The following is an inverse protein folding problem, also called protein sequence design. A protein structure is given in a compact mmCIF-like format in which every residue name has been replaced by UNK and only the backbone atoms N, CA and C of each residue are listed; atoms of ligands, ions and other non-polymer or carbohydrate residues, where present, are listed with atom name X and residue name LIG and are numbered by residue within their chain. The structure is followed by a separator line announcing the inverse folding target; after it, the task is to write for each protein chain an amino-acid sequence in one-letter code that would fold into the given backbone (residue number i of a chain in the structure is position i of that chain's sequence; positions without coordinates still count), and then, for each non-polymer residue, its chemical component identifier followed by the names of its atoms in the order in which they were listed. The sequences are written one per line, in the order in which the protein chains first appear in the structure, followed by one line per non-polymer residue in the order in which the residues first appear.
data_IF_268607634305
#
_entry.id   IF_268607634305
#
_cell.length_a   1.000
_cell.length_b   1.000
_cell.length_c   1.000
_cell.angle_alpha   90.00
_cell.angle_beta   90.00
_cell.angle_gamma   90.00
#
_symmetry.space_group_name_H-M   'P 1'
#
loop_
_entity.id
_entity.type
_entity.pdbx_description
1 polymer ?
#
# COMPACT_ATOMS: atom_id res chain seq x y z
N UNK A 1 27.48 18.86 15.36
CA UNK A 1 27.32 17.51 15.28
C UNK A 1 25.96 17.08 15.24
N UNK A 2 25.76 16.54 13.78
CA UNK A 2 24.85 16.07 13.32
C UNK A 2 24.07 14.75 14.05
N UNK A 3 23.41 15.10 15.28
CA UNK A 3 22.81 13.79 16.19
C UNK A 3 21.20 13.01 15.71
N UNK A 4 21.88 12.29 14.67
CA UNK A 4 21.05 11.75 13.96
C UNK A 4 21.32 10.30 14.69
N UNK A 5 20.67 9.78 15.50
CA UNK A 5 20.06 8.90 16.37
C UNK A 5 20.11 7.12 15.43
N UNK A 6 20.36 7.64 13.85
CA UNK A 6 20.50 6.26 13.10
C UNK A 6 20.82 6.47 11.81
N UNK A 7 21.81 5.88 11.50
CA UNK A 7 22.35 6.06 10.06
C UNK A 7 21.50 6.21 8.83
N UNK A 8 21.56 7.00 8.07
CA UNK A 8 21.27 7.32 7.21
C UNK A 8 20.46 5.97 5.86
N UNK A 9 21.49 5.01 5.89
CA UNK A 9 21.92 3.80 4.85
C UNK A 9 20.33 2.81 5.81
N UNK A 10 20.29 2.82 7.11
CA UNK A 10 19.13 2.19 7.72
C UNK A 10 17.90 2.46 7.89
N UNK A 11 17.86 4.12 8.19
CA UNK A 11 16.67 4.77 7.60
C UNK A 11 15.89 4.59 6.22
N UNK A 12 16.86 4.42 5.04
CA UNK A 12 16.23 4.28 4.13
C UNK A 12 16.23 2.60 3.92
N UNK A 13 16.94 1.85 4.28
CA UNK A 13 16.66 0.53 4.60
C UNK A 13 15.15 -0.13 5.46
N UNK A 14 14.85 0.77 6.43
CA UNK A 14 13.60 0.40 6.47
C UNK A 14 12.90 0.82 5.73
N UNK A 15 12.45 2.23 4.79
CA UNK A 15 11.96 3.09 4.14
C UNK A 15 11.55 1.57 2.86
N UNK A 16 12.21 1.26 2.42
CA UNK A 16 12.51 0.26 1.27
C UNK A 16 11.46 -0.78 1.57
N UNK A 17 12.27 -1.51 3.01
CA UNK A 17 11.18 -2.75 3.27
C UNK A 17 10.00 -2.81 3.28
N UNK A 18 9.18 -1.14 4.23
CA UNK A 18 8.15 -1.10 4.53
C UNK A 18 7.21 -0.62 2.90
N UNK A 19 7.98 -0.37 1.95
CA UNK A 19 7.09 -0.12 0.64
C UNK A 19 7.22 -1.80 -0.10
N UNK A 20 8.13 -2.45 0.18
CA UNK A 20 8.10 -3.55 -0.38
C UNK A 20 7.48 -4.72 0.13
N UNK A 21 6.68 -4.70 1.89
CA UNK A 21 5.68 -5.16 2.35
C UNK A 21 4.53 -5.03 1.52
N UNK A 22 3.71 -3.45 1.45
CA UNK A 22 2.70 -2.67 0.66
C UNK A 22 2.71 -3.75 -0.18
N UNK A 23 3.96 -3.45 -1.32
CA UNK A 23 3.84 -3.85 -2.87
C UNK A 23 3.14 -5.52 -2.66
N UNK A 24 4.01 -5.94 -1.60
CA UNK A 24 3.63 -8.02 -1.46
C UNK A 24 2.11 -7.85 -1.11
N UNK A 25 1.58 -7.27 -0.34
CA UNK A 25 0.43 -7.31 0.21
C UNK A 25 -0.73 -6.86 -0.59
N UNK A 26 -0.69 -6.15 -1.48
CA UNK A 26 -1.28 -5.17 -2.52
C UNK A 26 -1.32 -6.62 -3.67
N UNK A 27 -0.41 -7.34 -3.84
CA UNK A 27 -0.14 -8.42 -4.56
C UNK A 27 -1.11 -9.53 -4.25
N UNK A 28 -0.56 -9.89 -3.22
CA UNK A 28 -1.28 -10.95 -2.16
C UNK A 28 -3.11 -10.96 -2.31
N UNK A 29 -3.31 -9.38 -1.90
CA UNK A 29 -4.97 -9.56 -1.98
C UNK A 29 -5.31 -9.27 -3.13
N UNK A 30 -4.65 -9.55 -4.60
CA UNK A 30 -5.35 -9.18 -5.68
C UNK A 30 -5.67 -8.46 -6.28
N UNK A 31 -5.14 -7.55 -6.03
CA UNK A 31 -5.16 -5.76 -6.67
C UNK A 31 -4.38 -5.80 -8.07
N UNK A 32 -3.25 -6.43 -8.11
CA UNK A 32 -2.58 -5.89 -9.19
C UNK A 32 -3.13 -6.46 -10.55
N UNK A 33 -3.39 -5.84 -11.16
CA UNK A 33 -3.88 -5.93 -12.77
C UNK A 33 -2.62 -5.27 -13.80
N UNK A 34 -2.23 -4.54 -13.44
CA UNK A 34 -1.08 -3.48 -14.63
C UNK A 34 0.58 -3.48 -14.00
N UNK A 35 0.83 -3.49 -12.67
CA UNK A 35 1.46 -3.23 -12.00
C UNK A 35 1.95 -1.45 -11.97
N UNK A 36 1.18 -1.04 -12.25
CA UNK A 36 1.35 0.67 -12.35
C UNK A 36 0.78 1.41 -10.95
N UNK A 37 0.38 0.74 -10.57
CA UNK A 37 0.01 1.31 -8.64
C UNK A 37 1.81 0.62 -8.05
N UNK A 38 1.85 -0.43 -8.22
CA UNK A 38 3.54 -0.63 -7.32
C UNK A 38 4.36 -0.15 -8.15
N UNK A 39 4.58 0.57 -9.16
CA UNK A 39 5.51 1.16 -10.20
C UNK A 39 5.55 3.14 -9.70
N UNK A 40 4.39 3.44 -8.74
CA UNK A 40 3.92 4.74 -8.50
C UNK A 40 3.81 4.62 -6.48
N UNK A 41 4.47 3.74 -5.80
CA UNK A 41 4.47 4.00 -4.36
C UNK A 41 5.98 4.28 -4.38
N UNK A 42 6.43 5.32 -3.57
CA UNK A 42 7.23 6.17 -3.28
C UNK A 42 7.11 6.43 -1.28
N UNK A 43 8.59 6.53 -1.40
CA UNK A 43 8.69 6.73 -0.08
C UNK A 43 9.51 8.28 0.34
N UNK A 44 9.18 8.99 1.03
CA UNK A 44 9.57 10.26 1.65
C UNK A 44 11.10 10.13 3.17
N UNK A 45 11.54 10.77 3.31
CA UNK A 45 12.07 10.58 4.33
C UNK A 45 12.35 12.13 4.77
N UNK A 46 11.85 12.40 6.12
CA UNK A 46 12.09 13.58 6.71
C UNK A 46 12.58 13.36 7.63
N UNK A 47 14.08 14.09 7.97
CA UNK A 47 14.91 14.01 8.95
C UNK A 47 15.13 15.69 10.03
N UNK A 48 14.61 16.02 11.04
CA UNK A 48 14.95 16.60 11.57
C UNK A 48 15.66 16.23 13.13
N UNK A 49 14.27 16.65 14.19
CA UNK A 49 14.43 16.35 15.45
C UNK A 49 13.69 14.69 15.77
N UNK A 50 13.20 14.24 14.47
CA UNK A 50 12.58 13.08 14.59
C UNK A 50 12.77 12.62 13.21
N UNK A 51 12.84 11.68 12.87
CA UNK A 51 12.72 10.82 11.56
C UNK A 51 11.12 10.04 11.12
N UNK A 52 10.68 10.93 9.83
CA UNK A 52 9.61 10.52 9.90
C UNK A 52 9.46 9.80 8.41
N UNK A 53 9.34 8.72 8.22
CA UNK A 53 9.21 8.08 7.03
C UNK A 53 7.48 8.03 6.56
N UNK A 54 7.67 8.98 5.22
CA UNK A 54 6.03 8.95 4.94
C UNK A 54 6.57 8.18 3.65
N UNK A 55 5.00 7.18 3.52
CA UNK A 55 4.78 6.75 2.01
C UNK A 55 3.61 6.94 1.19
N UNK A 56 3.83 7.08 -0.17
CA UNK A 56 2.99 7.73 -1.10
C UNK A 56 2.34 6.95 -1.73
N UNK A 57 1.13 6.66 -1.70
CA UNK A 57 0.33 5.82 -2.47
C UNK A 57 -0.45 6.57 -3.49
N UNK A 58 -0.99 6.06 -4.66
CA UNK A 58 -2.01 6.81 -5.40
C UNK A 58 -3.03 6.35 -4.94
N UNK A 59 -3.87 7.47 -5.45
CA UNK A 59 -5.97 7.76 -4.60
C UNK A 59 -6.54 7.02 -4.83
N UNK A 60 -6.31 5.71 -5.65
CA UNK A 60 -7.82 4.88 -6.14
C UNK A 60 -7.05 3.37 -5.04
N UNK A 61 -6.04 3.41 -4.91
CA UNK A 61 -4.81 2.84 -3.96
C UNK A 61 -5.52 2.97 -2.17
N UNK A 62 -5.46 3.95 -1.96
CA UNK A 62 -6.01 4.26 -1.00
C UNK A 62 -7.59 4.41 -0.37
N UNK A 63 -8.61 4.42 -1.21
CA UNK A 63 -10.05 4.07 -1.94
C UNK A 63 -9.99 2.61 -1.39
N UNK A 64 -9.09 1.66 -2.14
CA UNK A 64 -8.95 0.23 -1.90
C UNK A 64 -8.59 -0.06 -0.78
N UNK A 65 -7.86 0.23 0.14
CA UNK A 65 -7.36 0.20 1.34
C UNK A 65 -8.57 0.42 2.49
N UNK A 66 -9.17 1.64 2.20
CA UNK A 66 -10.04 1.88 3.28
C UNK A 66 -11.57 1.09 2.66
N UNK A 67 -11.98 0.29 1.52
CA UNK A 67 -12.86 0.37 0.72
C UNK A 67 -14.18 1.39 0.88
N UNK A 68 -14.90 1.06 -0.56
CA UNK A 68 -15.72 1.96 -0.59
C UNK A 68 -17.33 1.93 0.09
N UNK A 69 -18.19 2.25 0.98
CA UNK A 69 -19.52 1.88 1.12
C UNK A 69 -20.52 1.67 -0.18
N UNK A 70 -21.32 0.89 0.41
CA UNK A 70 -22.52 1.11 -0.49
C UNK A 70 -23.28 2.26 -0.61
N UNK A 71 -23.09 3.08 -0.53
CA UNK A 71 -23.73 4.14 -0.32
C UNK A 71 -23.04 5.36 -1.54
N UNK A 72 -21.78 4.98 -1.36
CA UNK A 72 -20.47 5.53 -2.27
C UNK A 72 -20.59 5.15 -3.46
N UNK A 73 -20.86 3.85 -3.52
CA UNK A 73 -20.81 3.65 -5.43
C UNK A 73 -21.69 4.37 -6.34
N UNK A 74 -20.72 5.15 -6.95
CA UNK A 74 -21.49 6.40 -7.51
C UNK A 74 -22.00 5.45 -9.40
N UNK A 75 -23.03 4.47 -9.11
CA UNK A 75 -24.02 3.87 -9.43
C UNK A 75 -25.37 4.12 -9.48
N UNK A 76 -26.37 4.13 -10.18
CA UNK A 76 -27.89 3.98 -9.76
C UNK A 76 -28.35 3.02 -11.03
N UNK A 77 -28.97 2.24 -10.78
CA UNK A 77 -29.53 1.01 -11.41
C UNK A 77 -30.73 1.88 -12.63
N UNK A 78 -30.79 1.64 -13.39
CA UNK A 78 -31.90 2.56 -14.38
C UNK A 78 -32.07 3.61 -14.82
N UNK A 79 -30.78 4.72 -14.16
CA UNK A 79 -30.49 5.91 -14.80
C UNK A 79 -30.24 6.45 -15.89
N UNK A 80 -29.93 5.09 -16.59
CA UNK A 80 -29.42 5.77 -18.11
C UNK A 80 -28.39 6.11 -18.87
N UNK A 81 -27.24 5.80 -17.48
CA UNK A 81 -26.05 6.78 -17.96
C UNK A 81 -25.14 5.52 -18.69
N UNK A 82 -25.01 5.98 -19.39
CA UNK A 82 -24.44 5.33 -20.57
C UNK A 82 -22.91 5.21 -21.11
N UNK A 83 -22.40 6.19 -20.00
CA UNK A 83 -20.92 6.07 -19.77
C UNK A 83 -20.10 7.05 -18.63
N UNK A 84 -20.52 6.34 -17.74
CA UNK A 84 -19.70 6.91 -16.34
C UNK A 84 -18.49 6.65 -16.42
N UNK A 85 -17.24 7.37 -15.58
CA UNK A 85 -15.55 7.14 -15.39
C UNK A 85 -15.66 5.61 -14.88
N UNK A 86 -16.86 5.35 -13.99
CA UNK A 86 -16.58 4.44 -13.06
C UNK A 86 -17.13 3.13 -13.89
N UNK A 87 -18.30 2.83 -14.61
CA UNK A 87 -18.46 1.95 -15.68
C UNK A 87 -17.65 1.74 -16.43
N UNK A 88 -17.20 2.43 -17.24
CA UNK A 88 -16.13 2.47 -18.16
C UNK A 88 -14.66 2.31 -17.72
N UNK A 89 -14.21 2.12 -16.34
CA UNK A 89 -12.87 1.25 -15.71
C UNK A 89 -13.50 0.12 -15.31
N UNK A 90 -14.65 -0.03 -15.03
CA UNK A 90 -15.18 -1.72 -14.89
C UNK A 90 -15.03 -2.55 -15.97
N UNK A 91 -15.48 -1.58 -17.24
CA UNK A 91 -15.32 -2.16 -18.52
C UNK A 91 -14.18 -2.75 -19.11
N UNK A 92 -13.01 -1.75 -18.58
CA UNK A 92 -11.57 -2.05 -18.93
C UNK A 92 -10.70 -3.24 -18.30
N UNK A 93 -11.03 -3.07 -17.09
CA UNK A 93 -11.00 -4.26 -15.91
C UNK A 93 -11.45 -5.76 -16.56
N UNK A 94 -12.56 -5.74 -16.56
CA UNK A 94 -12.97 -6.92 -17.53
C UNK A 94 -12.16 -7.52 -18.39
N UNK A 95 -11.92 -6.68 -19.30
CA UNK A 95 -11.63 -6.44 -20.88
C UNK A 95 -9.94 -6.89 -20.56
N UNK A 96 -9.16 -6.79 -19.86
CA UNK A 96 -7.52 -6.68 -18.86
C UNK A 96 -7.71 -8.15 -18.19
N UNK A 97 -8.87 -8.48 -17.35
CA UNK A 97 -8.85 -9.37 -15.81
C UNK A 97 -9.49 -10.75 -16.86
N UNK A 98 -10.48 -10.78 -17.50
CA UNK A 98 -11.01 -11.82 -18.19
C UNK A 98 -10.85 -11.90 -19.57
N UNK A 99 -10.13 -11.19 -20.17
CA UNK A 99 -10.58 -11.07 -22.14
C UNK A 99 -11.42 -11.63 -22.45
N UNK A 100 -12.56 -10.24 -21.72
CA UNK A 100 -13.75 -10.27 -22.56
C UNK A 100 -13.63 -9.76 -23.67
N UNK A 101 -15.13 -10.10 -24.70
CA UNK A 101 -15.28 -9.01 -25.90
C UNK A 101 -15.95 -8.14 -25.35
N UNK A 102 -16.29 -6.51 -26.04
CA UNK A 102 -16.81 -5.81 -25.64
C UNK A 102 -17.85 -5.55 -24.92
N UNK A 103 -18.96 -6.48 -25.71
CA UNK A 103 -20.60 -7.01 -25.42
C UNK A 103 -20.30 -7.44 -23.67
N UNK A 104 -19.50 -8.46 -24.16
CA UNK A 104 -19.57 -9.79 -22.42
C UNK A 104 -19.21 -8.40 -21.51
N UNK A 105 -17.73 -8.10 -21.66
CA UNK A 105 -17.19 -6.72 -20.70
C UNK A 105 -18.44 -6.21 -20.38
N UNK A 106 -18.99 -5.12 -20.85
CA UNK A 106 -20.39 -4.37 -20.76
C UNK A 106 -20.95 -4.75 -19.13
N UNK A 107 -21.84 -6.20 -20.36
CA UNK A 107 -22.83 -6.39 -19.57
C UNK A 107 -21.97 -7.17 -17.90
N UNK A 108 -20.84 -7.83 -17.85
CA UNK A 108 -20.74 -8.10 -17.26
C UNK A 108 -20.16 -6.86 -15.85
N UNK A 109 -19.43 -5.89 -16.04
CA UNK A 109 -19.38 -4.34 -16.07
C UNK A 109 -20.92 -4.26 -14.68
N UNK A 110 -21.95 -4.24 -15.40
CA UNK A 110 -23.12 -3.61 -15.22
C UNK A 110 -23.30 -4.74 -14.07
N UNK A 111 -23.09 -6.04 -13.82
CA UNK A 111 -23.21 -6.90 -12.97
C UNK A 111 -22.12 -6.55 -12.04
N UNK A 112 -21.14 -6.23 -11.88
CA UNK A 112 -20.17 -5.81 -11.35
C UNK A 112 -20.19 -4.29 -10.28
N UNK A 113 -21.76 -3.54 -10.97
CA UNK A 113 -21.61 -2.48 -10.20
C UNK A 113 -22.82 -2.59 -9.77
N UNK A 114 -23.73 -3.34 -10.02
CA UNK A 114 -25.29 -3.76 -9.44
C UNK A 114 -24.66 -4.33 -8.30
N UNK A 115 -23.57 -4.89 -7.79
CA UNK A 115 -22.92 -5.45 -6.58
C UNK A 115 -22.50 -4.57 -5.96
N UNK A 116 -21.60 -4.04 -6.10
CA UNK A 116 -20.89 -2.73 -5.59
C UNK A 116 -22.02 -1.96 -4.84
N UNK A 117 -22.91 -1.66 -5.71
CA UNK A 117 -23.95 -1.00 -5.09
C UNK A 117 -24.86 -1.63 -4.30
N UNK A 118 -24.70 -2.79 -4.40
CA UNK A 118 -25.54 -3.81 -2.98
C UNK A 118 -24.74 -3.87 -1.70
N UNK A 119 -23.38 -4.02 -1.83
CA UNK A 119 -22.50 -4.64 -0.97
C UNK A 119 -21.38 -4.29 -0.82
N UNK A 120 -21.09 -2.41 -1.27
CA UNK A 120 -19.62 -2.00 -1.36
C UNK A 120 -18.51 -2.60 -2.14
N UNK A 121 -17.69 -1.88 -2.29
CA UNK A 121 -16.38 -2.12 -2.94
C UNK A 121 -15.38 -2.62 -1.81
N UNK A 122 -14.16 -3.42 -1.95
CA UNK A 122 -14.88 -5.09 -2.74
C UNK A 122 -15.85 -5.26 -2.30
N UNK A 123 -16.58 -6.25 -2.95
CA UNK A 123 -17.60 -7.20 -2.54
C UNK A 123 -17.22 -8.00 -2.09
N UNK A 124 -18.21 -9.05 -1.52
CA UNK A 124 -17.74 -10.56 -0.64
C UNK A 124 -17.52 -11.55 -1.39
N UNK A 125 -17.94 -11.38 -2.72
CA UNK A 125 -17.42 -12.62 -3.97
C UNK A 125 -15.89 -12.43 -4.43
N UNK A 126 -15.38 -10.88 -4.00
CA UNK A 126 -14.00 -10.86 -4.74
C UNK A 126 -12.79 -11.27 -3.73
N UNK A 127 -13.17 -11.98 -2.80
CA UNK A 127 -12.03 -12.18 -1.68
C UNK A 127 -11.55 -13.58 -1.88
N UNK A 128 -12.15 -14.46 -2.91
CA UNK A 128 -11.57 -15.25 -3.90
C UNK A 128 -10.55 -15.09 -4.44
N UNK A 129 -10.02 -13.74 -5.08
CA UNK A 129 -8.99 -13.45 -5.89
C UNK A 129 -7.83 -12.99 -4.99
N UNK A 130 -7.59 -12.88 -3.21
CA UNK A 130 -7.12 -12.49 -2.57
C UNK A 130 -6.46 -14.07 -1.81
N UNK A 131 -5.05 -14.05 -1.64
CA UNK A 131 -4.54 -15.29 -1.29
C UNK A 131 -4.85 -15.15 0.73
N UNK A 132 -4.86 -14.14 1.05
CA UNK A 132 -4.83 -13.69 2.18
C UNK A 132 -6.21 -13.75 2.95
N UNK A 133 -7.29 -14.07 2.05
CA UNK A 133 -8.84 -13.97 2.16
C UNK A 133 -8.87 -12.26 2.48
N UNK A 134 -8.25 -11.45 2.86
CA UNK A 134 -8.39 -9.81 2.81
C UNK A 134 -8.47 -9.11 1.22
N UNK A 135 -9.23 -8.14 1.19
CA UNK A 135 -9.42 -7.27 0.24
C UNK A 135 -9.25 -6.07 0.48
N UNK A 136 -8.90 -5.64 1.22
CA UNK A 136 -9.07 -4.05 2.34
C UNK A 136 -7.67 -4.20 2.77
N UNK A 137 -7.26 -2.66 3.79
CA UNK A 137 -6.50 -2.67 4.75
C UNK A 137 -5.13 -3.22 4.33
N UNK A 138 -4.67 -3.26 3.05
CA UNK A 138 -3.38 -3.72 2.73
C UNK A 138 -2.17 -3.27 3.21
N UNK A 139 -1.95 -2.03 3.53
CA UNK A 139 -0.91 -1.01 4.20
C UNK A 139 -0.89 -1.39 5.44
N UNK A 140 -2.19 -1.43 6.12
CA UNK A 140 -1.86 -1.86 7.65
C UNK A 140 -1.25 -3.30 7.80
N UNK A 141 -2.13 -4.37 7.22
CA UNK A 141 -1.90 -5.67 7.07
C UNK A 141 -0.30 -6.11 6.45
N UNK A 142 0.42 -5.38 5.78
CA UNK A 142 1.85 -5.06 5.46
C UNK A 142 2.71 -4.50 6.46
N UNK A 143 2.39 -3.46 7.04
CA UNK A 143 3.24 -2.95 8.07
C UNK A 143 3.00 -3.53 9.48
N UNK A 144 2.21 -4.06 9.99
CA UNK A 144 2.34 -5.29 10.77
C UNK A 144 3.08 -6.69 11.15
N UNK A 145 2.60 -6.96 9.18
CA UNK A 145 3.74 -8.34 8.81
C UNK A 145 4.96 -8.20 9.02
N UNK A 146 5.68 -6.69 9.26
CA UNK A 146 7.05 -6.60 9.41
C UNK A 146 7.20 -5.92 10.25
N UNK A 147 6.32 -5.89 11.06
CA UNK A 147 6.73 -5.14 12.48
C UNK A 147 8.10 -5.63 13.45
N UNK A 148 7.88 -6.54 13.43
CA UNK A 148 9.46 -7.47 14.28
C UNK A 148 10.39 -7.42 13.62
N UNK A 149 10.52 -7.40 12.36
CA UNK A 149 11.83 -7.07 11.38
C UNK A 149 12.39 -5.66 11.34
N UNK A 150 11.05 -4.79 11.75
CA UNK A 150 11.49 -3.11 11.57
C UNK A 150 12.03 -2.73 13.32
N UNK A 151 11.48 -3.78 14.28
CA UNK A 151 11.79 -3.02 15.59
C UNK A 151 13.19 -4.05 15.78
N UNK A 152 13.47 -5.05 14.78
CA UNK A 152 14.94 -5.64 15.33
C UNK A 152 15.84 -4.53 14.38
N UNK A 153 15.69 -3.99 13.05
CA UNK A 153 16.89 -2.85 12.34
C UNK A 153 16.57 -1.98 12.97
N UNK A 154 15.54 -1.47 14.08
CA UNK A 154 15.75 -0.28 14.90
C UNK A 154 16.63 -0.09 16.04
N UNK A 155 16.63 -1.40 16.76
CA UNK A 155 17.23 -1.67 17.73
C UNK A 155 18.64 -2.02 17.49
N UNK A 156 19.35 -2.85 16.56
CA UNK A 156 20.43 -2.87 15.85
C UNK A 156 21.20 -1.34 15.40
N UNK A 157 20.12 -0.53 15.41
CA UNK A 157 20.94 0.94 14.36
C UNK A 157 21.10 1.51 15.69
N UNK A 158 20.20 1.53 16.85
CA UNK A 158 20.23 2.29 18.09
C UNK A 158 21.81 1.60 19.27
N UNK A 159 22.04 0.64 19.31
CA UNK A 159 23.13 -0.01 19.57
C UNK A 159 24.32 -0.15 18.94
N UNK A 160 24.49 0.19 17.45
CA UNK A 160 25.48 0.34 16.62
C UNK A 160 25.93 2.39 16.83
N UNK A 161 24.68 2.81 17.39
CA UNK A 161 25.44 4.37 17.39
C UNK A 161 25.51 4.88 18.51
N UNK A 162 25.28 3.87 20.12
CA UNK A 162 25.22 3.94 20.85
C UNK A 162 26.78 3.82 21.39
N UNK A 163 26.85 2.54 20.51
CA UNK A 163 28.84 2.03 20.98
C UNK A 163 29.67 2.89 20.72
N UNK A 164 29.28 3.25 19.14
CA UNK A 164 30.25 4.97 18.45
C UNK A 164 30.61 5.53 19.28
N UNK A 165 29.27 6.41 19.98
CA UNK A 165 29.21 7.29 20.45
C UNK A 165 30.63 7.23 21.93
N UNK A 166 30.06 6.19 22.59
CA UNK A 166 30.95 5.50 23.77
C UNK A 166 32.31 5.37 23.24
N UNK A 167 32.49 5.11 22.43
CA UNK A 167 34.17 4.67 21.72
C UNK A 167 34.83 5.60 21.33
N UNK A 168 34.01 6.61 20.31
CA UNK A 168 34.33 8.18 20.64
C UNK A 168 34.66 9.12 21.97
N UNK A 169 34.06 9.00 22.55
CA UNK A 169 33.90 9.69 23.82
C UNK A 169 35.39 9.17 24.48
N UNK A 170 35.64 7.63 24.62
CA UNK A 170 36.58 7.40 25.20
C UNK A 170 38.06 7.56 24.34
N UNK A 171 38.11 7.43 23.16
CA UNK A 171 39.29 8.03 22.23
C UNK A 171 39.56 9.44 22.76
N UNK A 172 38.53 10.60 22.52
CA UNK A 172 38.89 11.52 23.09
C UNK A 172 39.50 11.39 24.51
N UNK A 173 39.21 10.94 25.71
CA UNK A 173 39.69 10.89 27.02
C UNK A 173 41.18 10.97 27.13
N UNK A 174 41.50 9.35 26.55
CA UNK A 174 42.90 8.52 26.26
C UNK A 174 43.75 9.44 25.27
N UNK A 175 43.44 10.42 24.85
CA UNK A 175 44.12 10.90 23.87
C UNK A 175 44.67 11.93 24.58
N UNK A 176 44.34 12.65 25.74
CA UNK A 176 44.86 13.66 26.55
C UNK A 176 45.41 13.41 27.68
#
# INVERSE_FOLDING_TARGET
MNNQLLDTALVQQIANLAIQAVAIEWKNQGHNLTGNAIQQLETRIIAGSDIIIQGYVVDYMANINAGVTAANIPYSPGSGARSSKYISGLIDYVKRRMGKSDREAKSIAFAIASRHKKEGMPSKASVRFSSTGKRTGFIEAALDGIEPKLAALIEQGVEETIIFVLESYFETQIGR
#
